data_IF_653888997113
#
_entry.id   IF_653888997113
#
_cell.length_a   1.000
_cell.length_b   1.000
_cell.length_c   1.000
_cell.angle_alpha   90.00
_cell.angle_beta   90.00
_cell.angle_gamma   90.00
#
_symmetry.space_group_name_H-M   'P 1'
#
loop_
_entity.id
_entity.type
_entity.pdbx_description
1 polymer ?
#
# COMPACT_ATOMS: atom_id res chain seq x y z
N UNK A 1 2.14 -10.69 16.17
CA UNK A 1 2.49 -9.83 17.97
C UNK A 1 3.02 -8.50 18.08
N UNK A 2 2.97 -7.77 18.63
CA UNK A 2 3.45 -6.26 18.89
C UNK A 2 4.42 -6.61 19.82
N UNK A 3 5.76 -6.32 18.55
CA UNK A 3 6.86 -5.97 19.39
C UNK A 3 7.09 -5.28 20.99
N UNK A 4 7.81 -6.03 21.95
CA UNK A 4 7.66 -5.15 23.41
C UNK A 4 8.83 -4.41 23.59
N UNK A 5 9.98 -3.73 22.71
CA UNK A 5 10.33 -2.78 22.65
C UNK A 5 10.62 -1.57 21.33
N UNK A 6 10.66 -2.43 20.46
CA UNK A 6 11.23 -1.37 18.77
C UNK A 6 10.77 -2.65 17.99
N UNK A 7 10.19 -1.87 16.86
CA UNK A 7 9.94 -2.87 15.67
C UNK A 7 10.91 -1.93 14.26
N UNK A 8 11.62 -2.48 13.65
CA UNK A 8 12.54 -1.96 12.33
C UNK A 8 11.31 -2.03 11.27
N UNK A 9 11.43 -1.21 10.38
CA UNK A 9 10.35 -1.05 8.78
C UNK A 9 10.69 -3.03 8.30
N UNK A 10 11.67 -3.38 8.92
CA UNK A 10 11.42 -5.17 7.85
C UNK A 10 10.81 -5.87 9.13
N UNK A 11 10.31 -5.48 10.30
CA UNK A 11 9.08 -6.52 11.11
C UNK A 11 8.22 -5.83 10.58
N UNK A 12 8.01 -4.91 10.62
CA UNK A 12 6.54 -4.33 10.29
C UNK A 12 6.72 -5.50 8.86
N UNK A 13 7.20 -4.84 8.32
CA UNK A 13 7.22 -5.32 6.44
C UNK A 13 6.93 -7.14 6.50
N UNK A 14 7.37 -7.85 7.70
CA UNK A 14 7.09 -9.84 7.66
C UNK A 14 6.00 -9.64 8.42
N UNK A 15 5.49 -8.64 9.63
CA UNK A 15 4.37 -8.88 10.28
C UNK A 15 3.35 -8.58 9.77
N UNK A 16 3.38 -7.97 8.98
CA UNK A 16 1.77 -7.43 8.60
C UNK A 16 1.53 -6.22 9.23
N UNK A 17 0.26 -5.74 8.67
CA UNK A 17 -0.71 -4.77 9.41
C UNK A 17 -1.35 -5.06 10.92
N UNK A 18 -0.57 -4.56 11.77
CA UNK A 18 -0.51 -5.15 13.37
C UNK A 18 -0.80 -3.80 13.85
N UNK A 19 -0.52 -2.54 13.42
CA UNK A 19 -1.37 -1.60 13.96
C UNK A 19 -2.38 -0.69 13.63
N UNK A 20 -2.94 -0.32 14.36
CA UNK A 20 -4.15 -0.35 14.32
C UNK A 20 -4.56 1.80 14.26
N UNK A 21 -4.98 2.21 12.57
CA UNK A 21 -5.21 3.76 12.19
C UNK A 21 -5.05 4.18 13.68
N UNK A 22 -6.17 4.61 14.72
CA UNK A 22 -6.04 5.73 15.49
C UNK A 22 -5.19 5.48 16.83
N UNK A 23 -4.19 4.39 16.80
CA UNK A 23 -3.06 4.45 17.78
C UNK A 23 -1.83 4.43 17.32
N UNK A 24 -1.36 5.70 16.37
CA UNK A 24 0.00 5.89 15.87
C UNK A 24 -0.35 7.66 16.02
N UNK A 25 1.35 7.76 16.66
CA UNK A 25 1.68 8.99 16.60
C UNK A 25 3.31 9.31 15.33
N UNK A 26 3.51 9.88 14.90
CA UNK A 26 4.85 10.05 13.80
C UNK A 26 4.84 11.70 13.83
N UNK A 27 5.92 12.03 13.09
CA UNK A 27 7.08 12.85 13.08
C UNK A 27 6.70 13.45 11.82
N UNK A 28 5.85 15.21 11.34
CA UNK A 28 6.16 15.18 10.64
C UNK A 28 7.10 15.35 8.95
N UNK A 29 7.54 14.36 8.96
CA UNK A 29 8.49 14.27 7.99
C UNK A 29 8.34 13.50 6.83
N UNK A 30 7.44 13.25 6.30
CA UNK A 30 6.59 13.43 4.86
C UNK A 30 6.31 14.58 4.11
N UNK A 31 7.30 15.32 3.57
CA UNK A 31 6.83 16.42 2.87
C UNK A 31 6.00 16.11 1.85
N UNK A 32 5.98 15.64 0.86
CA UNK A 32 5.75 14.79 0.13
C UNK A 32 5.03 12.87 0.07
N UNK A 33 3.94 12.80 0.09
CA UNK A 33 3.28 11.47 0.01
C UNK A 33 3.81 11.36 -1.33
N UNK A 34 4.36 10.06 -1.19
CA UNK A 34 4.74 8.71 -2.23
C UNK A 34 3.78 8.71 -3.67
N UNK A 35 3.97 8.64 -4.70
CA UNK A 35 2.96 8.99 -5.79
C UNK A 35 1.97 7.46 -5.27
N UNK A 36 3.16 6.28 -5.05
CA UNK A 36 2.43 4.98 -4.85
C UNK A 36 1.40 4.56 -3.64
N UNK A 37 1.25 5.87 -2.84
CA UNK A 37 0.00 5.80 -1.36
C UNK A 37 -0.82 5.68 -2.15
N UNK A 38 -1.00 6.49 -3.21
CA UNK A 38 -2.41 6.81 -3.98
C UNK A 38 -2.76 5.69 -4.82
N UNK A 39 -2.06 4.77 -5.04
CA UNK A 39 -2.15 3.42 -5.85
C UNK A 39 -3.05 1.86 -4.75
N UNK A 40 -2.30 2.20 -3.24
CA UNK A 40 -2.40 1.27 -2.31
C UNK A 40 -4.23 1.36 -1.95
N UNK A 41 -5.15 0.39 -1.90
CA UNK A 41 -6.56 0.48 -1.22
C UNK A 41 -6.06 0.44 -0.12
N UNK A 42 -5.24 0.23 0.51
CA UNK A 42 -4.81 0.18 2.40
C UNK A 42 -3.54 1.04 2.57
N UNK A 43 -4.74 2.44 3.16
CA UNK A 43 -3.25 3.39 3.01
C UNK A 43 -2.66 3.46 4.61
N UNK A 44 -3.00 2.80 5.84
CA UNK A 44 -2.69 2.79 6.33
C UNK A 44 -1.08 1.86 6.70
N UNK A 45 -1.17 0.54 6.19
CA UNK A 45 -0.06 -0.32 6.16
C UNK A 45 1.20 0.22 5.64
N UNK A 46 0.74 1.07 4.29
CA UNK A 46 1.83 1.61 3.43
C UNK A 46 2.19 2.61 3.57
N UNK A 47 1.27 3.57 4.68
CA UNK A 47 2.06 5.03 5.64
C UNK A 47 3.14 4.53 6.40
N UNK A 48 2.88 3.17 7.33
CA UNK A 48 3.38 2.90 8.42
C UNK A 48 4.72 2.50 8.35
N UNK A 49 4.89 1.65 7.00
CA UNK A 49 5.90 1.00 6.44
C UNK A 49 6.81 2.31 5.83
N UNK A 50 6.27 3.34 5.07
CA UNK A 50 7.38 4.21 5.05
C UNK A 50 7.75 4.98 5.54
N UNK A 51 6.90 5.23 6.66
CA UNK A 51 7.23 6.05 8.01
C UNK A 51 8.36 5.47 8.52
N UNK A 52 8.39 4.16 8.84
CA UNK A 52 9.42 3.35 9.59
C UNK A 52 10.71 3.25 9.02
N UNK A 53 10.54 3.59 7.86
CA UNK A 53 12.18 3.78 7.15
C UNK A 53 12.78 4.97 7.36
N UNK A 54 12.41 5.93 8.54
CA UNK A 54 13.17 6.65 8.60
C UNK A 54 13.34 6.52 10.43
N UNK A 55 13.00 5.36 10.72
CA UNK A 55 13.39 5.02 12.13
C UNK A 55 12.57 4.34 12.91
N UNK A 56 13.24 3.60 14.21
CA UNK A 56 12.13 2.34 14.57
C UNK A 56 10.77 3.28 15.41
N UNK A 57 9.75 1.83 14.98
CA UNK A 57 8.70 1.92 15.73
C UNK A 57 8.46 1.77 17.46
N UNK A 58 8.07 2.52 18.38
CA UNK A 58 8.30 2.35 19.33
C UNK A 58 6.58 1.96 20.16
N UNK A 59 6.19 1.27 20.89
CA UNK A 59 5.21 0.82 21.22
C UNK A 59 5.00 1.22 22.79
N UNK A 60 3.77 1.92 23.16
CA UNK A 60 3.57 2.74 24.10
C UNK A 60 1.88 1.64 24.95
N UNK A 61 2.44 1.95 25.87
CA UNK A 61 1.59 0.55 26.67
C UNK A 61 0.00 0.79 26.77
N UNK A 62 0.01 2.46 26.81
CA UNK A 62 -1.34 2.93 27.62
C UNK A 62 -2.22 3.00 26.05
N UNK A 63 -3.33 2.83 26.68
CA UNK A 63 -4.95 2.79 26.04
C UNK A 63 -5.39 4.16 25.12
N UNK A 64 -4.34 4.60 24.09
CA UNK A 64 -4.87 5.77 23.85
C UNK A 64 -6.39 5.95 22.98
N UNK A 65 -6.69 4.92 22.22
CA UNK A 65 -8.25 4.95 21.23
C UNK A 65 -8.84 3.40 21.20
N UNK A 66 -9.80 3.97 21.19
CA UNK A 66 -10.95 2.99 21.21
C UNK A 66 -11.64 2.64 19.70
N UNK A 67 -11.24 1.45 19.20
CA UNK A 67 -11.43 1.55 17.75
C UNK A 67 -13.01 0.64 17.77
N UNK A 68 -13.95 0.83 16.79
CA UNK A 68 -15.40 0.36 16.50
C UNK A 68 -14.88 -0.97 16.01
N UNK A 69 -15.66 -2.17 16.36
CA UNK A 69 -15.82 -3.37 15.64
C UNK A 69 -17.19 -2.81 14.66
N UNK A 70 -16.83 -3.88 13.23
CA UNK A 70 -17.59 -4.41 12.43
C UNK A 70 -17.79 -2.89 11.11
N UNK A 71 -16.65 -2.28 11.08
CA UNK A 71 -16.24 -1.67 9.52
C UNK A 71 -16.61 -2.17 8.54
N UNK A 72 -16.86 -1.29 7.49
CA UNK A 72 -16.83 -1.65 5.99
C UNK A 72 -15.45 -2.61 5.87
N UNK A 73 -14.64 -2.28 5.75
CA UNK A 73 -13.29 -3.49 6.17
C UNK A 73 -13.22 -4.95 6.37
N UNK A 74 -13.81 -5.45 7.89
CA UNK A 74 -14.24 -6.05 8.10
C UNK A 74 -15.74 -7.16 8.09
N UNK A 75 -16.16 -6.52 7.19
CA UNK A 75 -17.63 -7.24 6.69
C UNK A 75 -17.08 -7.42 5.50
N UNK A 76 -16.04 -7.11 4.62
CA UNK A 76 -15.75 -7.85 3.33
C UNK A 76 -15.58 -9.36 3.30
N UNK A 77 -15.08 -9.91 1.95
CA UNK A 77 -14.93 -11.07 1.93
C UNK A 77 -13.46 -11.70 2.09
N UNK A 78 -13.34 -12.59 2.94
CA UNK A 78 -11.63 -13.27 2.71
C UNK A 78 -11.10 -12.77 1.51
N UNK A 79 -11.67 -13.41 0.54
CA UNK A 79 -10.86 -12.83 -1.11
C UNK A 79 -10.44 -11.29 -1.23
N UNK A 80 -11.72 -10.67 -0.83
CA UNK A 80 -11.49 -9.27 -0.98
C UNK A 80 -10.22 -8.35 -0.09
N UNK A 81 -10.40 -8.82 1.25
CA UNK A 81 -9.24 -8.60 2.00
C UNK A 81 -8.31 -9.03 1.48
N UNK A 82 -7.81 -10.24 1.04
CA UNK A 82 -6.33 -11.24 0.58
C UNK A 82 -5.66 -10.05 -1.01
N UNK A 83 -6.71 -9.82 -1.42
CA UNK A 83 -6.26 -8.93 -3.00
C UNK A 83 -6.05 -7.76 -2.79
N UNK A 84 -7.05 -7.25 -1.97
CA UNK A 84 -6.54 -5.60 -1.60
C UNK A 84 -4.95 -5.45 -1.05
N UNK A 85 -4.83 -6.51 0.33
CA UNK A 85 -3.53 -6.65 0.72
C UNK A 85 -2.59 -7.16 0.05
N UNK A 86 -2.56 -7.89 -1.12
CA UNK A 86 -1.54 -7.99 -2.26
C UNK A 86 -1.27 -6.56 -3.23
N UNK A 87 -2.53 -6.07 -3.41
CA UNK A 87 -2.24 -4.86 -4.33
C UNK A 87 -1.42 -4.03 -3.69
N UNK A 88 -1.66 -3.47 -2.32
CA UNK A 88 -0.85 -2.54 -1.24
C UNK A 88 0.86 -3.38 -1.13
N UNK A 89 0.47 -4.67 -1.00
CA UNK A 89 2.09 -5.18 -1.22
C UNK A 89 2.67 -5.02 -2.57
N UNK A 90 1.97 -4.53 -3.85
CA UNK A 90 2.57 -4.11 -5.01
C UNK A 90 3.29 -3.01 -5.08
N UNK A 91 2.02 -2.03 -4.52
CA UNK A 91 2.65 -0.75 -4.02
C UNK A 91 3.63 -0.49 -3.40
N UNK A 92 4.42 -1.00 -2.56
CA UNK A 92 5.04 -1.10 -0.86
C UNK A 92 6.39 -1.16 -2.23
N UNK A 93 6.53 -2.81 -2.88
CA UNK A 93 7.09 -3.25 -3.73
C UNK A 93 7.51 -1.96 -4.58
N UNK A 94 6.84 -1.28 -5.43
CA UNK A 94 7.09 -0.57 -6.66
C UNK A 94 8.10 0.64 -5.84
N UNK A 95 7.13 1.02 -4.80
CA UNK A 95 7.71 2.36 -3.49
C UNK A 95 9.34 1.94 -3.34
N UNK A 96 9.61 0.61 -2.81
CA UNK A 96 10.80 0.64 -2.35
C UNK A 96 11.89 0.05 -3.39
N UNK A 97 11.52 -0.62 -4.95
CA UNK A 97 12.30 -0.57 -5.89
C UNK A 97 12.72 1.10 -6.53
N UNK A 98 12.17 1.85 -6.09
CA UNK A 98 12.36 3.04 -6.62
C UNK A 98 13.53 4.04 -5.96
N UNK A 99 13.14 3.31 -4.47
CA UNK A 99 14.00 4.22 -3.42
C UNK A 99 15.24 3.59 -3.08
N UNK A 100 15.19 2.21 -3.83
CA UNK A 100 16.76 1.61 -3.72
C UNK A 100 16.38 0.84 -2.21
N UNK A 101 15.37 0.37 -1.32
CA UNK A 101 14.77 -0.58 -0.44
C UNK A 101 14.73 -2.05 -0.72
N UNK A 102 16.05 -3.10 -1.63
CA UNK A 102 15.83 -4.52 -2.00
C UNK A 102 15.36 -5.37 -1.27
N UNK A 103 15.52 -5.22 0.35
CA UNK A 103 15.11 -6.71 0.92
C UNK A 103 13.88 -6.25 1.55
N UNK A 104 13.33 -4.94 1.64
CA UNK A 104 11.87 -4.53 1.81
C UNK A 104 11.16 -4.75 0.27
N UNK A 105 11.47 -4.32 -0.77
CA UNK A 105 11.20 -4.88 -2.10
C UNK A 105 10.86 -6.42 -2.04
N UNK A 106 11.95 -7.41 -1.91
CA UNK A 106 11.76 -8.96 -1.84
C UNK A 106 10.90 -9.26 -0.50
N UNK A 107 10.35 -8.72 0.56
CA UNK A 107 9.30 -9.06 1.51
C UNK A 107 8.22 -8.93 1.10
N UNK A 108 8.07 -7.71 0.36
CA UNK A 108 6.66 -7.27 -0.18
C UNK A 108 6.60 -8.09 -1.64
N UNK A 109 7.30 -8.76 -2.40
CA UNK A 109 7.49 -9.46 -3.66
C UNK A 109 7.00 -11.10 -2.63
N UNK A 110 7.56 -11.63 -1.95
CA UNK A 110 6.84 -12.64 -1.35
C UNK A 110 5.56 -13.10 -0.79
N UNK A 111 5.44 -11.85 -0.14
CA UNK A 111 3.96 -11.47 0.33
C UNK A 111 2.50 -12.02 -1.04
N UNK A 112 3.25 -10.85 -2.02
CA UNK A 112 2.47 -10.96 -2.95
C UNK A 112 2.39 -12.78 -3.62
N UNK A 113 3.04 -12.93 -3.53
CA UNK A 113 3.10 -14.56 -4.22
C UNK A 113 2.31 -15.24 -3.54
N UNK A 114 2.41 -15.26 -1.98
CA UNK A 114 1.60 -16.37 -0.87
C UNK A 114 -0.03 -15.45 -0.82
N UNK A 115 0.04 -14.49 -1.20
CA UNK A 115 -1.68 -14.26 -1.48
C UNK A 115 -2.20 -14.61 -2.57
N UNK A 116 -1.17 -14.62 -3.87
CA UNK A 116 -1.78 -15.08 -4.85
C UNK A 116 -1.99 -16.67 -5.02
N UNK A 117 -1.00 -17.68 -4.34
CA UNK A 117 -1.08 -18.66 -4.26
C UNK A 117 -2.02 -19.18 -3.14
N UNK A 118 -2.18 -18.74 -1.93
CA UNK A 118 -3.78 -18.62 -1.08
C UNK A 118 -5.43 -18.62 -2.33
N UNK A 119 -5.12 -17.92 -3.03
CA UNK A 119 -6.50 -17.52 -3.82
C UNK A 119 -6.26 -17.47 -5.10
N UNK A 120 -5.63 -18.72 -5.55
CA UNK A 120 -5.10 -19.65 -6.57
C UNK A 120 -6.22 -19.90 -7.34
N UNK A 121 -7.23 -20.96 -6.70
CA UNK A 121 -8.32 -21.26 -7.30
C UNK A 121 -9.50 -20.28 -7.38
N UNK A 122 -9.65 -18.83 -6.99
CA UNK A 122 -10.52 -17.83 -6.84
C UNK A 122 -10.03 -17.29 -8.08
N UNK A 123 -8.93 -16.80 -8.50
CA UNK A 123 -8.29 -15.72 -9.65
C UNK A 123 -9.40 -15.94 -10.19
N UNK A 124 -9.55 -14.12 -10.65
CA UNK A 124 -10.45 -13.93 -11.42
C UNK A 124 -9.46 -13.27 -12.49
N UNK A 125 -9.33 -13.08 -14.33
CA UNK A 125 -9.00 -12.38 -14.90
C UNK A 125 -9.02 -11.15 -14.64
N UNK A 126 -9.90 -10.54 -14.23
CA UNK A 126 -9.80 -8.93 -13.44
C UNK A 126 -8.44 -8.79 -12.52
N UNK A 127 -8.13 -9.82 -11.64
CA UNK A 127 -7.43 -9.40 -10.88
C UNK A 127 -6.06 -10.09 -11.35
N UNK A 128 -6.06 -10.18 -12.51
CA UNK A 128 -4.44 -10.21 -13.50
C UNK A 128 -4.33 -9.26 -14.45
N UNK A 129 -5.40 -8.58 -15.05
CA UNK A 129 -6.09 -7.29 -15.48
C UNK A 129 -5.47 -6.44 -14.34
N UNK A 130 -6.21 -6.23 -13.33
CA UNK A 130 -5.57 -5.48 -12.33
C UNK A 130 -4.34 -5.20 -11.92
N UNK A 131 -3.57 -6.41 -11.84
CA UNK A 131 -1.97 -6.45 -11.34
C UNK A 131 -1.11 -6.21 -12.90
N UNK A 132 -1.49 -6.33 -14.19
CA UNK A 132 -0.74 -5.90 -15.26
C UNK A 132 -0.94 -4.46 -15.77
N UNK A 133 -2.07 -3.56 -15.06
CA UNK A 133 -2.52 -2.17 -15.29
C UNK A 133 -1.35 -1.88 -13.86
N UNK A 134 -1.79 -2.41 -12.91
CA UNK A 134 -0.85 -1.67 -11.27
C UNK A 134 0.64 -1.57 -11.94
N UNK A 135 0.88 -2.56 -12.79
CA UNK A 135 2.43 -2.33 -12.69
C UNK A 135 3.16 -1.68 -13.66
N UNK A 136 1.89 -1.09 -14.69
CA UNK A 136 2.54 -0.44 -15.31
C UNK A 136 2.16 1.03 -15.50
N UNK A 137 1.31 0.88 -14.41
CA UNK A 137 1.35 2.81 -13.61
C UNK A 137 2.32 2.95 -12.71
N UNK A 138 2.69 2.23 -11.87
CA UNK A 138 3.47 2.20 -11.03
C UNK A 138 4.70 2.98 -12.10
N UNK A 139 4.90 2.44 -13.11
CA UNK A 139 6.26 2.61 -13.94
C UNK A 139 5.78 3.92 -14.47
N UNK A 140 4.82 4.57 -14.65
CA UNK A 140 4.38 5.93 -15.02
C UNK A 140 4.32 6.74 -14.00
N UNK A 141 4.06 6.09 -13.08
CA UNK A 141 3.82 7.43 -11.96
C UNK A 141 5.62 7.45 -11.43
N UNK A 142 6.28 6.62 -11.89
CA UNK A 142 7.63 6.24 -11.54
C UNK A 142 8.64 7.56 -12.35
N UNK A 143 8.35 7.60 -13.51
CA UNK A 143 8.71 8.35 -14.50
C UNK A 143 8.12 9.91 -14.38
N UNK A 144 7.08 10.08 -13.96
CA UNK A 144 6.00 11.02 -14.12
C UNK A 144 6.94 12.09 -13.04
N UNK A 145 6.93 11.44 -10.89
CA UNK A 145 7.44 11.73 -10.73
C UNK A 145 8.82 12.42 -10.64
N UNK A 146 9.79 11.52 -11.39
CA UNK A 146 11.39 12.38 -11.68
C UNK A 146 10.99 13.25 -12.38
N UNK A 147 10.20 13.21 -13.66
CA UNK A 147 10.14 14.27 -14.60
C UNK A 147 9.45 15.69 -13.95
N UNK A 148 8.67 15.50 -13.06
CA UNK A 148 8.13 16.54 -11.89
C UNK A 148 9.57 17.09 -10.28
N UNK A 149 10.38 16.47 -10.48
CA UNK A 149 11.43 16.48 -9.28
C UNK A 149 12.15 17.33 -10.26
N UNK A 150 12.92 17.35 -11.77
CA UNK A 150 13.27 18.00 -12.61
C UNK A 150 12.66 19.27 -13.08
N UNK A 151 11.46 19.55 -12.89
CA UNK A 151 10.34 20.64 -13.48
C UNK A 151 10.30 21.30 -12.07
N UNK A 152 10.35 21.56 -10.90
CA UNK A 152 10.07 21.92 -9.51
C UNK A 152 8.39 22.11 -9.62
N UNK A 153 7.69 21.26 -9.91
CA UNK A 153 6.36 21.50 -9.75
C UNK A 153 5.81 21.25 -8.39
N UNK A 154 4.69 22.09 -8.38
CA UNK A 154 3.90 22.20 -7.05
C UNK A 154 3.27 21.12 -6.57
N UNK A 155 3.08 20.56 -5.23
CA UNK A 155 2.78 19.12 -4.57
C UNK A 155 1.00 18.75 -5.10
N UNK A 156 0.36 20.17 -5.07
CA UNK A 156 -0.99 19.95 -5.71
C UNK A 156 -1.49 19.60 -7.25
N UNK A 157 -0.13 19.35 -7.88
CA UNK A 157 -0.54 18.87 -9.39
C UNK A 157 -0.54 17.18 -9.02
N UNK A 158 0.58 16.84 -8.18
CA UNK A 158 0.53 15.11 -7.73
C UNK A 158 -0.82 14.97 -7.41
N UNK A 159 -1.70 15.34 -6.32
CA UNK A 159 -2.69 14.94 -5.88
C UNK A 159 -3.85 14.77 -6.83
N UNK A 160 -4.32 15.39 -7.72
CA UNK A 160 -4.91 15.40 -8.63
C UNK A 160 -5.12 14.34 -9.99
N UNK A 161 -3.31 14.09 -10.19
CA UNK A 161 -2.90 13.13 -10.96
C UNK A 161 -3.16 11.90 -10.45
N UNK A 162 -2.93 11.38 -9.13
CA UNK A 162 -2.96 10.06 -8.52
C UNK A 162 -4.40 9.30 -8.28
N UNK A 163 -5.47 10.96 -8.03
CA UNK A 163 -6.82 10.64 -8.21
C UNK A 163 -7.62 10.06 -9.20
N UNK A 164 -6.85 10.70 -10.70
CA UNK A 164 -7.70 10.47 -12.02
C UNK A 164 -6.99 9.04 -12.23
N UNK A 165 -5.76 8.55 -11.49
CA UNK A 165 -4.78 6.99 -11.60
C UNK A 165 -5.67 6.04 -11.35
N UNK A 166 -6.02 6.57 -9.62
CA UNK A 166 -7.17 5.47 -8.71
C UNK A 166 -8.41 5.12 -9.71
N UNK A 167 -9.11 6.30 -10.03
CA UNK A 167 -10.15 6.36 -10.55
C UNK A 167 -10.33 5.47 -12.02
N UNK A 168 -9.01 5.64 -12.94
CA UNK A 168 -8.89 4.55 -14.31
C UNK A 168 -8.71 3.23 -13.52
N UNK A 169 -7.68 2.89 -12.75
CA UNK A 169 -7.28 1.46 -12.59
C UNK A 169 -8.92 0.86 -11.77
N UNK A 170 -9.77 1.57 -11.26
CA UNK A 170 -10.72 1.52 -10.47
C UNK A 170 -11.74 1.10 -11.54
N UNK A 171 -11.43 1.88 -12.69
CA UNK A 171 -12.82 1.97 -13.99
C UNK A 171 -12.49 0.60 -14.63
N UNK A 172 -11.16 0.20 -14.77
CA UNK A 172 -10.67 -1.09 -15.98
C UNK A 172 -10.89 -2.33 -14.86
N UNK A 173 -10.96 -2.43 -13.17
CA UNK A 173 -11.73 -3.63 -12.66
C UNK A 173 -13.06 -3.47 -12.59
N UNK A 174 -13.74 -2.58 -12.58
CA UNK A 174 -15.06 -2.54 -12.80
C UNK A 174 -15.93 -2.49 -13.96
N UNK A 175 -15.25 -2.22 -15.44
CA UNK A 175 -15.67 -2.90 -16.80
C UNK A 175 -15.54 -3.76 -17.06
N UNK A 176 -15.02 -4.89 -16.17
CA UNK A 176 -15.23 -6.48 -16.59
C UNK A 176 -15.91 -7.25 -15.57
N UNK A 177 -16.63 -6.21 -14.85
CA UNK A 177 -18.15 -6.56 -14.02
C UNK A 177 -19.76 -6.34 -14.30
N UNK A 178 -19.56 -5.99 -15.97
CA UNK A 178 -21.12 -5.96 -16.37
C UNK A 178 -20.72 -6.34 -17.59
N UNK A 179 -21.50 -7.64 -18.39
CA UNK A 179 -22.57 -7.94 -18.71
C UNK A 179 -23.02 -9.53 -17.93
N UNK A 180 -24.45 -10.03 -17.33
CA UNK A 180 -24.87 -10.94 -17.95
C UNK A 180 -24.70 -11.28 -19.27
#
# INVERSE_FOLDING_TARGET
KVPAEYATQADLARKGNYIHTPSVVFRNILGTPPPELALSPIGDFFLWVVLAGHGNLYHMPEVMANYRLGGNWSATSRYHRVMNTAYCHAALHAWAKRMGHDELAAIMLQRIRRAIDEQRMNLQLADLARFGAYALEVRRSAQQHRRWMIMGKPVLQLKNSAKKVYHRIKALARGQQGEP
#
